data_IF_062085466023
#
_entry.id   IF_062085466023
#
_cell.length_a   1.000
_cell.length_b   1.000
_cell.length_c   1.000
_cell.angle_alpha   90.00
_cell.angle_beta   90.00
_cell.angle_gamma   90.00
#
_symmetry.space_group_name_H-M   'P 1'
#
loop_
_entity.id
_entity.type
_entity.pdbx_description
1 polymer ?
#
# COMPACT_ATOMS: atom_id res chain seq x y z
N UNK A 1 -1.76 9.68 -12.62
CA UNK A 1 -0.66 9.24 -11.55
C UNK A 1 0.45 9.17 -12.36
N UNK A 2 1.41 10.27 -12.33
CA UNK A 2 2.97 9.86 -12.55
C UNK A 2 3.88 10.06 -11.45
N UNK A 3 4.72 9.35 -12.08
CA UNK A 3 5.98 9.06 -11.47
C UNK A 3 7.56 9.46 -12.00
N UNK A 4 8.21 9.83 -11.09
CA UNK A 4 9.52 10.71 -11.05
C UNK A 4 10.49 9.86 -10.25
N UNK A 5 11.66 9.95 -10.61
CA UNK A 5 12.71 9.17 -10.09
C UNK A 5 13.35 10.40 -8.99
N UNK A 6 13.38 9.59 -8.06
CA UNK A 6 14.18 10.82 -6.74
C UNK A 6 15.64 11.20 -7.27
N UNK A 7 16.21 10.66 -7.85
CA UNK A 7 17.52 11.36 -8.45
C UNK A 7 17.49 12.12 -10.07
N UNK A 8 16.53 11.84 -10.57
CA UNK A 8 16.07 12.63 -11.98
C UNK A 8 14.59 13.18 -11.94
N UNK A 9 14.23 14.13 -11.46
CA UNK A 9 12.72 14.69 -12.09
C UNK A 9 12.39 14.44 -13.12
N UNK A 10 13.23 14.58 -14.39
CA UNK A 10 12.82 14.59 -15.67
C UNK A 10 12.59 13.03 -15.83
N UNK A 11 12.51 12.35 -15.94
CA UNK A 11 12.09 10.66 -16.36
C UNK A 11 11.17 10.70 -14.99
N UNK A 12 10.02 10.36 -16.33
CA UNK A 12 8.33 10.60 -15.63
C UNK A 12 7.68 9.03 -16.56
N UNK A 13 7.67 8.78 -15.48
CA UNK A 13 6.85 7.18 -16.10
C UNK A 13 5.55 6.57 -15.38
N UNK A 14 4.45 5.96 -15.91
CA UNK A 14 3.31 5.70 -15.32
C UNK A 14 3.80 4.63 -14.16
N UNK A 15 2.69 4.59 -13.48
CA UNK A 15 2.12 3.58 -12.39
C UNK A 15 2.86 2.25 -12.74
N UNK A 16 2.39 1.32 -13.90
CA UNK A 16 2.76 0.27 -14.27
C UNK A 16 3.91 0.16 -15.11
N UNK A 17 4.37 1.41 -15.26
CA UNK A 17 6.04 1.24 -15.38
C UNK A 17 6.71 1.23 -14.43
N UNK A 18 6.27 2.39 -13.69
CA UNK A 18 7.74 2.38 -12.55
C UNK A 18 7.73 0.48 -11.62
N UNK A 19 5.95 0.00 -11.90
CA UNK A 19 6.27 -1.22 -10.74
C UNK A 19 6.87 -2.60 -12.08
N UNK A 20 6.89 -2.43 -13.02
CA UNK A 20 7.69 -3.00 -13.95
C UNK A 20 9.13 -2.84 -14.20
N UNK A 21 9.67 -1.55 -13.70
CA UNK A 21 11.08 -1.47 -13.82
C UNK A 21 11.94 -1.74 -12.34
N UNK A 22 10.67 -1.14 -11.37
CA UNK A 22 11.49 -1.19 -9.75
C UNK A 22 12.20 -0.12 -9.61
N UNK A 23 13.39 -0.12 -9.71
CA UNK A 23 14.09 1.18 -9.58
C UNK A 23 14.83 1.71 -11.08
N UNK A 24 15.11 2.71 -10.78
CA UNK A 24 14.94 4.39 -12.47
C UNK A 24 16.27 3.73 -12.73
N UNK A 25 16.52 3.87 -14.29
CA UNK A 25 17.69 3.68 -14.32
C UNK A 25 19.12 4.38 -14.02
N UNK A 26 19.10 5.67 -13.36
CA UNK A 26 19.80 6.18 -12.70
C UNK A 26 20.27 6.10 -10.68
N UNK A 27 19.65 5.11 -10.38
CA UNK A 27 19.16 4.31 -9.45
C UNK A 27 18.82 5.00 -8.32
N UNK A 28 17.69 5.83 -8.93
CA UNK A 28 16.97 6.76 -8.19
C UNK A 28 15.37 5.49 -7.65
N UNK A 29 14.54 5.80 -6.93
CA UNK A 29 13.25 5.00 -6.13
C UNK A 29 11.53 5.65 -7.19
N UNK A 30 11.52 4.97 -8.07
CA UNK A 30 9.96 6.04 -8.34
C UNK A 30 9.33 6.54 -7.17
N UNK A 31 8.66 8.20 -7.34
CA UNK A 31 7.64 8.99 -6.33
C UNK A 31 6.85 8.97 -7.48
N UNK A 32 5.61 8.98 -6.69
CA UNK A 32 4.33 9.96 -7.23
C UNK A 32 4.79 11.72 -7.39
N UNK A 33 4.55 12.36 -8.23
CA UNK A 33 4.65 13.42 -8.60
C UNK A 33 3.55 14.43 -7.77
N UNK A 34 2.65 13.88 -7.20
CA UNK A 34 1.56 14.71 -6.38
C UNK A 34 1.09 13.42 -5.12
N UNK A 35 1.13 13.50 -3.87
CA UNK A 35 0.48 12.60 -2.85
C UNK A 35 -1.48 13.31 -3.31
N UNK A 36 -1.86 11.77 -3.06
CA UNK A 36 -3.70 12.15 -3.22
C UNK A 36 -3.86 13.08 -1.44
N UNK A 37 -4.56 13.60 -2.24
CA UNK A 37 -4.99 14.42 -0.39
C UNK A 37 -6.36 14.26 0.33
N UNK A 38 -6.64 13.62 1.11
CA UNK A 38 -7.92 12.95 1.47
C UNK A 38 -8.28 14.11 2.33
N UNK A 39 -9.74 14.46 2.14
CA UNK A 39 -10.43 15.25 3.41
C UNK A 39 -11.07 14.00 4.31
N UNK A 40 -11.15 14.74 5.57
CA UNK A 40 -11.62 14.05 6.64
C UNK A 40 -13.09 13.55 6.51
N UNK A 41 -14.04 13.93 5.34
CA UNK A 41 -14.94 13.36 5.05
C UNK A 41 -14.15 11.76 4.50
N UNK A 42 -13.46 11.69 3.31
CA UNK A 42 -12.88 10.69 2.87
C UNK A 42 -12.25 9.73 3.62
N UNK A 43 -11.45 10.64 4.54
CA UNK A 43 -10.90 9.54 5.33
C UNK A 43 -11.69 8.96 6.86
N UNK A 44 -12.89 9.31 6.94
CA UNK A 44 -13.97 8.69 7.23
C UNK A 44 -14.64 7.64 6.89
N UNK A 45 -14.70 7.66 5.47
CA UNK A 45 -15.28 6.27 4.96
C UNK A 45 -14.12 5.78 4.44
N UNK A 46 -12.62 5.78 4.73
CA UNK A 46 -11.95 4.70 4.39
C UNK A 46 -11.55 4.07 5.96
N UNK A 47 -12.36 4.54 6.76
CA UNK A 47 -12.51 3.72 8.35
C UNK A 47 -13.23 2.98 8.43
N UNK A 48 -14.18 2.85 7.89
CA UNK A 48 -15.50 2.10 7.69
C UNK A 48 -15.36 0.88 6.52
N UNK A 49 -13.92 0.81 5.96
CA UNK A 49 -13.91 -0.26 5.16
C UNK A 49 -12.70 -0.74 5.59
N UNK A 50 -13.03 -2.31 5.39
CA UNK A 50 -11.74 -3.77 6.03
C UNK A 50 -10.57 -3.21 5.35
N UNK A 51 -9.18 -4.32 5.48
CA UNK A 51 -8.21 -4.05 4.84
C UNK A 51 -8.31 -4.04 3.20
N UNK A 52 -9.27 -4.76 2.86
CA UNK A 52 -8.96 -5.01 1.16
C UNK A 52 -9.49 -3.67 0.56
N UNK A 53 -10.91 -3.43 1.31
CA UNK A 53 -11.53 -2.33 0.83
C UNK A 53 -10.49 -0.80 0.83
N UNK A 54 -9.84 -0.68 1.93
CA UNK A 54 -8.52 0.71 1.75
C UNK A 54 -7.82 0.67 1.15
N UNK A 55 -7.44 -0.88 0.86
CA UNK A 55 -6.09 -1.00 -0.25
C UNK A 55 -6.33 -0.76 -1.61
N UNK A 56 -8.01 -1.21 -2.37
CA UNK A 56 -8.40 -1.24 -3.22
C UNK A 56 -8.78 0.94 -3.70
N UNK A 57 -8.84 1.38 -2.44
CA UNK A 57 -9.16 2.75 -2.50
C UNK A 57 -7.83 3.43 -2.86
N UNK A 58 -7.33 3.39 -2.05
CA UNK A 58 -5.52 3.66 -1.88
C UNK A 58 -4.92 3.33 -3.67
N UNK A 59 -5.03 2.49 -3.38
CA UNK A 59 -4.30 1.43 -5.48
C UNK A 59 -4.80 2.31 -6.18
N UNK A 60 -6.25 2.66 -5.98
CA UNK A 60 -6.89 3.33 -7.07
C UNK A 60 -6.57 4.97 -7.35
N UNK A 61 -6.21 5.53 -6.64
CA UNK A 61 -5.78 6.66 -6.20
C UNK A 61 -3.93 7.00 -6.62
N UNK A 62 -3.30 5.56 -6.61
CA UNK A 62 -1.99 5.77 -6.93
C UNK A 62 -2.11 4.98 -8.16
N UNK A 63 -2.35 4.18 -8.64
CA UNK A 63 -2.20 3.09 -9.72
C UNK A 63 -2.99 3.22 -10.50
N UNK A 64 -3.38 4.93 -10.94
CA UNK A 64 -4.22 5.61 -11.77
C UNK A 64 -4.36 5.24 -13.84
N UNK A 65 -3.25 3.96 -14.14
CA UNK A 65 -3.43 3.57 -14.93
C UNK A 65 -3.77 2.04 -15.16
N UNK A 66 -4.25 1.87 -14.05
CA UNK A 66 -4.46 0.54 -13.79
C UNK A 66 -6.40 0.38 -13.73
N UNK A 67 -6.85 -0.33 -14.41
CA UNK A 67 -8.49 -0.23 -14.28
C UNK A 67 -9.06 -1.02 -12.74
N UNK A 68 -10.16 -0.69 -12.36
CA UNK A 68 -10.42 -0.90 -11.39
C UNK A 68 -10.85 -2.59 -11.21
N UNK A 69 -11.04 -3.60 -12.33
CA UNK A 69 -11.01 -5.07 -12.30
C UNK A 69 -9.80 -5.46 -11.76
N UNK A 70 -8.54 -4.69 -12.78
CA UNK A 70 -7.60 -5.26 -11.84
C UNK A 70 -6.83 -4.83 -11.01
N UNK A 71 -7.32 -3.92 -10.10
CA UNK A 71 -6.80 -3.34 -8.69
C UNK A 71 -7.36 -4.41 -7.87
N UNK A 72 -9.18 -4.66 -8.46
CA UNK A 72 -9.63 -5.81 -7.52
C UNK A 72 -9.27 -6.98 -7.58
N UNK A 73 -9.04 -7.63 -8.82
CA UNK A 73 -8.09 -9.11 -9.05
C UNK A 73 -6.84 -8.91 -8.31
N UNK A 74 -5.72 -8.15 -8.05
CA UNK A 74 -5.00 -7.78 -7.28
C UNK A 74 -5.02 -8.25 -5.70
N UNK A 75 -5.68 -7.06 -5.16
CA UNK A 75 -6.64 -6.89 -3.84
C UNK A 75 -6.46 -8.24 -3.52
N UNK A 76 -7.86 -8.62 -4.29
CA UNK A 76 -8.26 -10.09 -3.88
C UNK A 76 -7.56 -11.44 -3.82
N UNK A 77 -6.27 -11.19 -4.58
CA UNK A 77 -5.81 -12.66 -4.51
C UNK A 77 -4.17 -12.21 -3.69
N UNK A 78 -3.94 -10.68 -3.58
CA UNK A 78 -2.78 -10.86 -2.80
C UNK A 78 -3.10 -10.97 -1.11
N UNK A 79 -4.14 -10.30 -0.58
CA UNK A 79 -4.38 -10.42 0.71
C UNK A 79 -5.54 -11.41 0.80
N UNK A 80 -5.28 -12.66 1.10
CA UNK A 80 -5.75 -13.89 1.41
C UNK A 80 -5.48 -14.16 2.57
N UNK A 81 -6.28 -14.94 3.68
CA UNK A 81 -6.67 -15.68 4.86
C UNK A 81 -5.40 -16.92 4.78
N UNK A 82 -5.05 -17.27 3.21
CA UNK A 82 -4.27 -18.44 3.32
C UNK A 82 -2.69 -17.80 3.47
N UNK A 83 -2.64 -16.67 2.62
CA UNK A 83 -1.48 -16.17 2.52
C UNK A 83 -0.60 -15.39 3.89
N UNK A 84 -1.83 -14.69 4.87
CA UNK A 84 -1.64 -14.33 6.25
C UNK A 84 -1.71 -14.86 7.26
N UNK A 85 -2.06 -15.79 7.19
CA UNK A 85 -3.01 -16.60 8.69
C UNK A 85 -4.32 -16.47 8.63
N UNK A 86 -4.36 -14.88 8.43
CA UNK A 86 -5.93 -14.46 8.66
C UNK A 86 -7.05 -13.29 8.12
N UNK A 87 -7.77 -12.95 8.22
CA UNK A 87 -8.72 -12.26 7.05
C UNK A 87 -8.05 -10.36 7.72
N UNK A 88 -7.29 -10.60 8.73
CA UNK A 88 -6.56 -9.13 8.75
C UNK A 88 -4.89 -9.18 8.68
N UNK A 89 -4.37 -8.83 7.67
CA UNK A 89 -3.27 -8.89 7.16
C UNK A 89 -2.00 -8.08 7.76
N UNK A 90 -2.59 -6.99 8.63
CA UNK A 90 -1.99 -6.33 9.78
C UNK A 90 -2.77 -6.11 11.40
N UNK A 91 -2.62 -7.24 11.91
CA UNK A 91 -3.12 -7.12 12.96
C UNK A 91 -2.50 -6.63 14.11
N UNK A 92 -3.40 -5.14 15.13
CA UNK A 92 -2.52 -4.92 15.81
C UNK A 92 -2.43 -5.76 17.36
N UNK A 93 -1.86 -6.24 17.74
CA UNK A 93 -1.49 -6.46 19.13
C UNK A 93 -1.15 -5.27 20.48
N UNK A 94 -1.47 -6.10 21.66
CA UNK A 94 -1.28 -5.23 22.70
C UNK A 94 -0.30 -5.91 23.77
N UNK A 95 0.32 -5.46 24.15
CA UNK A 95 1.59 -5.24 25.32
C UNK A 95 1.37 -4.68 26.79
N UNK A 96 1.75 -4.81 27.87
CA UNK A 96 2.67 -4.18 28.57
C UNK A 96 3.35 -3.82 29.52
N UNK A 97 4.34 -2.58 29.11
CA UNK A 97 5.73 -3.12 29.30
C UNK A 97 5.54 -1.17 30.36
N UNK A 98 6.08 -2.04 32.21
CA UNK A 98 6.26 -1.48 32.72
C UNK A 98 5.27 -0.49 32.83
N UNK A 99 4.22 -0.62 32.94
CA UNK A 99 2.76 -0.64 33.31
C UNK A 99 2.63 0.44 32.29
N UNK A 100 2.64 0.74 30.91
CA UNK A 100 2.46 1.13 30.07
C UNK A 100 2.26 0.47 29.08
N UNK A 101 0.71 0.94 28.46
CA UNK A 101 0.11 0.11 27.30
C UNK A 101 0.86 0.47 26.07
N UNK A 102 1.17 -0.88 25.50
CA UNK A 102 2.00 -1.07 24.28
C UNK A 102 1.27 -1.22 22.64
N UNK A 103 0.98 -0.69 21.84
CA UNK A 103 0.11 -1.23 20.36
C UNK A 103 1.31 -1.65 19.49
N UNK A 104 1.32 -2.48 19.24
CA UNK A 104 2.17 -3.03 18.02
C UNK A 104 1.52 -3.75 16.80
N UNK A 105 1.82 -2.77 15.36
CA UNK A 105 1.15 -2.89 14.17
C UNK A 105 2.51 -4.11 13.90
N UNK A 106 1.84 -5.48 13.50
CA UNK A 106 2.55 -6.87 13.31
C UNK A 106 2.79 -6.53 11.47
N UNK A 107 3.53 -6.88 11.28
CA UNK A 107 3.19 -6.42 9.91
C UNK A 107 4.05 -7.67 8.84
N UNK A 108 4.24 -8.75 9.42
CA UNK A 108 4.88 -9.65 9.05
C UNK A 108 4.98 -11.49 8.53
N UNK A 109 2.72 -10.91 8.72
CA UNK A 109 2.16 -11.86 8.50
C UNK A 109 2.30 -12.54 6.90
N UNK A 110 2.64 -11.61 5.91
CA UNK A 110 2.53 -11.68 4.89
C UNK A 110 3.54 -12.99 4.47
N UNK A 111 3.52 -13.74 3.12
CA UNK A 111 4.02 -14.31 2.32
C UNK A 111 5.92 -14.85 2.90
N UNK A 112 6.14 -13.49 2.64
CA UNK A 112 7.43 -12.64 2.66
C UNK A 112 8.08 -13.16 4.06
N UNK A 113 7.27 -12.80 4.85
CA UNK A 113 7.62 -12.35 6.81
C UNK A 113 8.12 -10.85 6.86
N UNK A 114 8.40 -10.11 5.73
CA UNK A 114 8.65 -8.78 5.72
C UNK A 114 8.00 -7.99 5.76
N UNK A 115 8.12 -6.58 6.34
CA UNK A 115 7.03 -5.19 6.87
C UNK A 115 6.13 -4.90 5.29
N UNK A 116 6.88 -5.34 4.53
CA UNK A 116 6.44 -5.07 2.82
C UNK A 116 6.20 -5.93 1.99
N UNK A 117 4.87 -6.86 3.01
CA UNK A 117 4.62 -7.98 1.94
C UNK A 117 2.98 -8.07 1.98
#
# INVERSE_FOLDING_TARGET
>A
MLYNSTQNAAEVVSAAQAIAQGISKDGGLFVPQEFPKYSAETFNELLKLDYKGRAKKVFADFLSDFTEEEINDCVENAYTKEKFGSDNPAPLAYAKLNGKELNILELWHGPTCAFKA
#
